data_IF_795875017227
#
_entry.id   IF_795875017227
#
_cell.length_a   1.000
_cell.length_b   1.000
_cell.length_c   1.000
_cell.angle_alpha   90.00
_cell.angle_beta   90.00
_cell.angle_gamma   90.00
#
_symmetry.space_group_name_H-M   'P 1'
#
loop_
_entity.id
_entity.type
_entity.pdbx_description
1 polymer ?
#
# COMPACT_ATOMS: atom_id res chain seq x y z
N UNK A 1 75.19 7.17 73.43
CA UNK A 1 75.70 7.39 71.87
C UNK A 1 75.75 6.72 70.35
N UNK A 2 74.53 6.56 70.07
CA UNK A 2 74.91 6.27 68.65
C UNK A 2 73.81 7.28 67.63
N UNK A 3 74.11 8.50 66.89
CA UNK A 3 73.41 9.10 66.35
C UNK A 3 73.04 8.30 64.93
N UNK A 4 71.47 8.41 64.68
CA UNK A 4 70.91 7.93 63.48
C UNK A 4 70.94 8.52 62.70
N UNK A 5 71.35 8.46 61.69
CA UNK A 5 71.08 9.31 60.06
C UNK A 5 69.65 9.18 59.28
N UNK A 6 68.81 10.06 58.91
CA UNK A 6 67.96 10.10 58.21
C UNK A 6 68.12 9.75 56.79
N UNK A 7 67.65 9.16 56.19
CA UNK A 7 67.87 8.64 55.09
C UNK A 7 66.70 9.63 54.61
N UNK A 8 66.91 10.41 53.64
CA UNK A 8 65.62 11.29 52.51
C UNK A 8 64.70 10.61 51.81
N UNK A 9 63.85 10.57 51.63
CA UNK A 9 62.76 9.45 50.53
C UNK A 9 62.67 10.95 49.59
N UNK A 10 63.17 10.33 48.13
CA UNK A 10 62.96 11.06 47.00
C UNK A 10 61.72 11.03 46.43
N UNK A 11 60.92 11.92 46.46
CA UNK A 11 59.65 12.14 45.97
C UNK A 11 59.89 12.17 44.50
N UNK A 12 59.99 10.66 43.52
CA UNK A 12 59.24 10.97 42.35
C UNK A 12 58.36 11.91 41.91
N UNK A 13 58.73 12.43 41.14
CA UNK A 13 57.80 13.17 40.37
C UNK A 13 57.12 12.46 39.23
N UNK A 14 55.92 12.25 39.57
CA UNK A 14 54.86 11.66 38.77
C UNK A 14 54.80 12.74 37.48
N UNK A 15 55.60 11.52 36.17
CA UNK A 15 55.30 11.92 34.97
C UNK A 15 53.66 12.03 34.33
N UNK A 16 52.94 13.64 34.16
CA UNK A 16 51.89 13.57 33.78
C UNK A 16 52.18 13.83 32.27
N UNK A 17 51.89 13.05 31.72
CA UNK A 17 51.94 12.51 29.91
C UNK A 17 50.57 13.15 29.63
N UNK A 18 51.10 14.56 29.00
CA UNK A 18 50.27 15.64 28.52
C UNK A 18 49.40 15.20 27.30
N UNK A 19 48.73 14.56 27.24
CA UNK A 19 47.48 14.54 26.12
C UNK A 19 47.24 15.21 25.07
N UNK A 20 48.35 15.11 24.31
CA UNK A 20 48.50 15.97 23.32
C UNK A 20 46.96 16.01 22.30
N UNK A 21 45.90 17.09 22.55
CA UNK A 21 44.72 17.17 21.61
C UNK A 21 45.33 17.53 20.43
N UNK A 22 45.09 16.56 19.62
CA UNK A 22 45.13 16.53 18.39
C UNK A 22 44.39 17.61 17.28
N UNK A 23 44.77 18.70 17.34
CA UNK A 23 44.13 19.66 16.46
C UNK A 23 43.85 18.89 14.78
N UNK A 24 42.94 18.20 14.63
CA UNK A 24 41.99 17.54 13.58
C UNK A 24 42.10 18.91 12.83
N UNK A 25 43.01 18.89 11.95
CA UNK A 25 42.93 20.09 10.55
C UNK A 25 42.17 19.37 9.51
N UNK A 26 41.08 20.13 9.82
CA UNK A 26 40.15 19.75 8.35
C UNK A 26 41.09 19.84 6.77
N UNK A 27 42.31 20.03 6.85
CA UNK A 27 43.42 20.33 5.66
C UNK A 27 44.24 18.82 5.77
N UNK A 28 43.90 18.01 7.07
CA UNK A 28 44.60 16.69 6.86
C UNK A 28 43.64 15.97 6.40
N UNK A 29 42.51 15.86 6.58
CA UNK A 29 40.99 15.33 5.99
C UNK A 29 41.00 15.27 4.37
N UNK A 30 41.24 16.40 4.28
CA UNK A 30 41.28 16.57 2.49
C UNK A 30 42.58 16.02 1.80
N UNK A 31 43.84 15.60 2.50
CA UNK A 31 44.99 15.04 2.15
C UNK A 31 45.30 13.81 2.44
N UNK A 32 43.80 12.85 2.73
CA UNK A 32 44.52 11.87 3.25
C UNK A 32 43.27 10.66 2.00
N UNK A 33 44.54 9.95 1.21
CA UNK A 33 44.06 9.93 0.09
C UNK A 33 43.71 8.07 0.38
N UNK A 34 43.49 7.79 1.89
CA UNK A 34 42.68 6.30 2.59
C UNK A 34 41.55 6.07 2.67
N UNK A 35 40.25 7.44 2.26
CA UNK A 35 39.07 7.35 2.26
C UNK A 35 38.83 6.87 1.27
N UNK A 36 39.53 7.41 -0.02
CA UNK A 36 38.86 7.13 -1.82
C UNK A 36 37.68 5.93 -1.98
N UNK A 37 38.63 5.22 -1.76
CA UNK A 37 37.95 3.68 -1.68
C UNK A 37 35.88 4.11 -1.00
N UNK A 38 36.39 4.33 -0.17
CA UNK A 38 34.89 4.45 0.76
C UNK A 38 34.32 5.45 0.01
N UNK A 39 34.45 6.41 -0.17
CA UNK A 39 33.74 7.31 -1.05
C UNK A 39 32.60 6.82 -2.67
N UNK A 40 34.31 6.32 -3.17
CA UNK A 40 33.55 5.34 -4.06
C UNK A 40 32.61 4.27 -4.03
N UNK A 41 32.63 3.45 -3.33
CA UNK A 41 31.73 2.61 -2.69
C UNK A 41 30.42 2.83 -1.93
N UNK A 42 30.80 4.07 -1.55
CA UNK A 42 29.52 4.84 -0.99
C UNK A 42 28.17 5.20 -2.04
N UNK A 43 29.15 5.82 -3.38
CA UNK A 43 28.48 6.23 -4.15
C UNK A 43 27.55 4.89 -5.18
N UNK A 44 28.56 4.00 -5.06
CA UNK A 44 27.78 2.59 -5.89
C UNK A 44 26.87 2.68 -4.85
N UNK A 45 26.82 1.91 -3.72
CA UNK A 45 26.02 1.17 -2.93
C UNK A 45 25.10 2.15 -2.86
N UNK A 46 24.75 3.56 -2.59
CA UNK A 46 23.27 4.09 -2.15
C UNK A 46 22.16 3.59 -3.78
N UNK A 47 22.65 3.56 -4.67
CA UNK A 47 21.41 3.66 -5.74
C UNK A 47 21.66 1.88 -5.76
N UNK A 48 21.96 0.76 -5.34
CA UNK A 48 22.22 -0.29 -5.18
C UNK A 48 21.14 -0.52 -3.85
N UNK A 49 20.86 0.03 -2.92
CA UNK A 49 20.24 -0.07 -1.84
C UNK A 49 18.68 0.30 -2.05
N UNK A 50 18.55 1.64 -2.68
CA UNK A 50 17.40 2.18 -3.40
C UNK A 50 16.94 1.04 -4.84
N UNK A 51 17.55 0.55 -5.08
CA UNK A 51 17.27 -0.55 -6.23
C UNK A 51 16.10 -1.75 -5.33
N UNK A 52 17.05 -2.42 -4.26
CA UNK A 52 16.76 -2.93 -3.52
C UNK A 52 15.42 -3.06 -2.63
N UNK A 53 15.80 -1.70 -2.10
CA UNK A 53 14.02 -1.51 -1.58
C UNK A 53 12.95 -1.46 -2.39
N UNK A 54 13.14 -0.53 -3.54
CA UNK A 54 12.59 -0.31 -4.39
C UNK A 54 11.70 -1.89 -5.05
N UNK A 55 12.66 -2.56 -5.55
CA UNK A 55 12.00 -4.50 -5.52
C UNK A 55 11.39 -4.41 -4.37
N UNK A 56 11.68 -4.81 -3.20
CA UNK A 56 10.84 -4.90 -2.15
C UNK A 56 9.51 -4.62 -1.95
N UNK A 57 9.59 -3.40 -2.17
CA UNK A 57 8.04 -2.26 -2.13
C UNK A 57 7.38 -2.87 -3.24
N UNK A 58 7.83 -3.15 -4.49
CA UNK A 58 6.74 -3.66 -5.79
C UNK A 58 6.46 -4.76 -5.69
N UNK A 59 7.79 -5.87 -4.97
CA UNK A 59 7.06 -7.22 -4.73
C UNK A 59 5.55 -7.25 -3.91
N UNK A 60 5.55 -6.04 -2.66
CA UNK A 60 4.72 -6.41 -1.44
C UNK A 60 3.40 -5.86 -2.61
N UNK A 61 3.63 -4.77 -2.87
CA UNK A 61 2.35 -4.34 -4.06
C UNK A 61 1.84 -5.31 -4.88
N UNK A 62 2.87 -5.79 -5.83
CA UNK A 62 2.18 -6.94 -5.94
C UNK A 62 1.46 -8.25 -6.03
N UNK A 63 1.69 -8.33 -4.55
CA UNK A 63 1.36 -9.66 -3.52
C UNK A 63 0.07 -9.51 -3.47
N UNK A 64 -0.36 -8.13 -2.93
CA UNK A 64 -1.42 -7.31 -2.57
C UNK A 64 -2.30 -7.50 -3.44
N UNK A 65 -2.04 -6.91 -4.82
CA UNK A 65 -3.07 -6.87 -6.17
C UNK A 65 -3.43 -8.29 -6.68
N UNK A 66 -2.13 -9.29 -6.51
CA UNK A 66 -2.89 -10.93 -6.53
C UNK A 66 -3.56 -11.24 -5.40
N UNK A 67 -3.67 -10.72 -4.69
CA UNK A 67 -4.53 -11.10 -3.44
C UNK A 67 -6.35 -10.74 -3.57
N UNK A 68 -5.96 -9.59 -3.83
CA UNK A 68 -7.06 -8.65 -4.60
C UNK A 68 -7.90 -9.29 -5.43
N UNK A 69 -7.18 -9.58 -6.58
CA UNK A 69 -7.44 -10.38 -7.78
C UNK A 69 -8.28 -12.12 -7.30
N UNK A 70 -7.60 -12.51 -6.20
CA UNK A 70 -8.20 -13.97 -5.68
C UNK A 70 -9.52 -13.36 -5.04
N UNK A 71 -9.78 -12.96 -4.16
CA UNK A 71 -11.07 -12.14 -3.71
C UNK A 71 -11.60 -12.03 -4.65
N UNK A 72 -11.82 -10.83 -5.68
CA UNK A 72 -12.36 -10.30 -6.70
C UNK A 72 -13.04 -11.74 -7.36
N UNK A 73 -12.06 -12.70 -7.80
CA UNK A 73 -12.76 -13.82 -8.31
C UNK A 73 -13.69 -15.17 -7.71
N UNK A 74 -12.77 -14.64 -6.08
CA UNK A 74 -14.23 -15.84 -4.66
C UNK A 74 -15.18 -15.12 -4.70
N UNK A 75 -15.45 -13.58 -5.09
CA UNK A 75 -16.43 -12.86 -5.09
C UNK A 75 -17.40 -13.11 -6.14
N UNK A 76 -17.20 -13.11 -7.55
CA UNK A 76 -17.77 -13.61 -8.38
C UNK A 76 -18.47 -14.36 -8.92
N UNK A 77 -17.53 -15.76 -7.94
CA UNK A 77 -18.11 -17.41 -7.86
C UNK A 77 -19.57 -17.17 -6.77
N UNK A 78 -19.27 -16.49 -5.83
CA UNK A 78 -20.59 -16.82 -4.52
C UNK A 78 -21.53 -15.61 -5.28
N UNK A 79 -21.63 -14.18 -6.20
CA UNK A 79 -22.16 -14.31 -6.51
C UNK A 79 -23.40 -14.85 -8.16
N UNK A 80 -22.39 -15.43 -8.33
CA UNK A 80 -22.79 -16.41 -9.68
C UNK A 80 -23.77 -17.20 -9.68
N UNK A 81 -23.86 -17.62 -7.67
CA UNK A 81 -25.03 -18.72 -7.28
C UNK A 81 -26.79 -18.15 -7.04
N UNK A 82 -26.43 -16.75 -7.21
CA UNK A 82 -27.70 -16.30 -7.99
C UNK A 82 -28.93 -15.46 -6.61
N UNK A 83 -27.97 -16.52 -5.31
CA UNK A 83 -29.42 -16.32 -3.89
C UNK A 83 -28.91 -14.30 -3.65
N UNK A 84 -29.85 -13.59 -3.78
CA UNK A 84 -30.57 -12.12 -3.68
C UNK A 84 -31.23 -12.03 -2.16
N UNK A 85 -30.65 -11.87 -1.34
CA UNK A 85 -30.78 -11.19 0.14
C UNK A 85 -29.65 -10.08 0.65
N UNK A 86 -29.96 -9.25 1.57
CA UNK A 86 -29.29 -8.84 2.29
C UNK A 86 -28.57 -9.32 2.93
N UNK A 87 -28.64 -10.39 3.59
CA UNK A 87 -28.01 -11.25 4.21
C UNK A 87 -27.26 -12.23 3.76
N UNK A 88 -27.50 -12.71 2.28
CA UNK A 88 -26.20 -12.81 0.98
C UNK A 88 -25.17 -11.93 0.91
N UNK A 89 -25.69 -11.42 0.75
CA UNK A 89 -24.53 -9.47 0.40
C UNK A 89 -23.50 -9.71 1.62
N UNK A 90 -24.04 -9.18 2.48
CA UNK A 90 -23.49 -9.28 3.65
C UNK A 90 -22.44 -10.38 3.98
N UNK A 91 -22.82 -11.66 4.12
CA UNK A 91 -21.75 -12.94 4.13
C UNK A 91 -20.96 -13.22 2.88
N UNK A 92 -21.16 -12.28 1.78
CA UNK A 92 -20.49 -12.36 0.71
C UNK A 92 -19.46 -11.48 0.98
N UNK A 93 -19.67 -10.24 1.75
CA UNK A 93 -18.83 -9.20 1.79
C UNK A 93 -17.72 -9.72 2.89
N UNK A 94 -18.32 -9.93 4.07
CA UNK A 94 -17.21 -10.56 5.13
C UNK A 94 -16.37 -11.63 4.43
N UNK A 95 -17.38 -12.61 3.59
CA UNK A 95 -16.01 -14.05 2.79
C UNK A 95 -15.23 -13.54 2.38
N UNK A 96 -15.38 -12.29 1.63
CA UNK A 96 -14.58 -11.54 0.63
C UNK A 96 -13.16 -10.72 1.78
N UNK A 97 -13.74 -10.24 2.70
CA UNK A 97 -12.68 -9.31 4.01
C UNK A 97 -12.12 -10.42 4.38
N UNK A 98 -12.26 -11.49 4.77
CA UNK A 98 -11.62 -12.50 5.88
C UNK A 98 -10.44 -13.15 4.74
N UNK A 99 -10.77 -13.29 3.18
CA UNK A 99 -9.88 -14.15 2.36
C UNK A 99 -8.70 -13.07 2.43
N UNK A 100 -9.33 -11.91 1.91
CA UNK A 100 -7.95 -10.28 1.94
C UNK A 100 -7.07 -10.75 3.17
N UNK A 101 -7.75 -10.58 4.14
CA UNK A 101 -7.19 -10.00 5.64
C UNK A 101 -6.35 -11.77 5.87
N UNK A 102 -6.59 -12.70 5.62
CA UNK A 102 -6.10 -14.11 5.49
C UNK A 102 -4.73 -13.71 4.74
N UNK A 103 -4.18 -13.37 3.36
CA UNK A 103 -3.74 -13.52 2.74
C UNK A 103 -2.34 -12.03 2.72
N UNK A 104 -3.31 -10.87 3.38
CA UNK A 104 -2.17 -9.39 3.23
C UNK A 104 -2.86 -8.80 4.89
N UNK A 105 -3.52 -9.33 5.26
CA UNK A 105 -3.94 -8.48 6.77
C UNK A 105 -3.08 -7.95 7.11
N UNK A 106 -1.51 -8.50 7.28
CA UNK A 106 -0.26 -8.30 7.99
C UNK A 106 0.40 -6.85 7.22
N UNK A 107 0.13 -6.85 5.57
CA UNK A 107 0.58 -6.18 4.99
C UNK A 107 -0.08 -4.82 4.51
N UNK A 108 -1.27 -4.81 5.26
CA UNK A 108 -2.01 -3.58 4.50
C UNK A 108 -3.59 -3.05 5.85
N UNK A 109 -3.73 -2.29 5.50
CA UNK A 109 -4.83 -1.95 6.56
C UNK A 109 -6.08 -2.47 5.69
N UNK A 110 -6.73 -3.14 6.40
CA UNK A 110 -7.93 -3.64 6.19
C UNK A 110 -9.42 -2.01 6.20
N UNK A 111 -9.21 -1.48 6.97
CA UNK A 111 -10.08 -0.37 6.92
C UNK A 111 -9.89 0.44 5.51
N UNK A 112 -8.81 0.78 4.80
CA UNK A 112 -8.79 0.99 3.62
C UNK A 112 -9.10 0.20 2.40
N UNK A 113 -9.28 -1.23 2.53
CA UNK A 113 -10.22 -2.31 1.94
C UNK A 113 -11.72 -1.52 1.61
N UNK A 114 -11.99 -1.18 -0.22
CA UNK A 114 -13.17 -0.67 -0.43
C UNK A 114 -13.61 -2.04 -1.45
N UNK A 115 -14.57 -2.56 -0.95
CA UNK A 115 -15.54 -3.63 -2.37
C UNK A 115 -16.80 -2.70 -2.17
N UNK A 116 -16.27 -2.92 -3.66
CA UNK A 116 -17.92 -2.12 -4.50
C UNK A 116 -18.54 -3.65 -5.72
N UNK A 117 -19.63 -3.41 -5.80
CA UNK A 117 -20.51 -4.03 -6.42
C UNK A 117 -21.64 -3.59 -7.04
N UNK A 118 -21.47 -3.46 -8.96
CA UNK A 118 -21.88 -2.47 -9.93
C UNK A 118 -22.96 -3.46 -10.92
N UNK A 119 -24.06 -3.62 -10.76
CA UNK A 119 -25.22 -4.05 -11.45
C UNK A 119 -25.56 -3.76 -12.56
N UNK A 120 -25.64 -4.40 -14.18
CA UNK A 120 -26.04 -3.54 -15.49
C UNK A 120 -26.44 -4.46 -15.99
N UNK A 121 -27.61 -4.37 -16.92
CA UNK A 121 -28.48 -5.16 -17.12
C UNK A 121 -27.68 -5.92 -18.50
N UNK A 122 -26.76 -5.88 -18.92
CA UNK A 122 -26.23 -6.81 -19.93
C UNK A 122 -24.92 -6.29 -20.14
N UNK A 123 -24.09 -6.80 -20.80
CA UNK A 123 -22.40 -6.34 -20.94
C UNK A 123 -22.11 -5.18 -22.37
N UNK A 124 -23.75 -4.71 -22.71
CA UNK A 124 -23.75 -3.47 -23.45
C UNK A 124 -23.37 -2.19 -22.69
N UNK A 125 -24.33 -2.63 -21.41
CA UNK A 125 -24.27 -1.45 -20.58
C UNK A 125 -23.27 -0.95 -19.80
N UNK A 126 -21.86 -1.82 -19.87
CA UNK A 126 -20.56 -1.92 -19.35
C UNK A 126 -19.72 -0.61 -20.36
N UNK A 127 -20.32 -0.70 -21.52
CA UNK A 127 -19.75 0.53 -22.84
C UNK A 127 -20.16 2.01 -22.55
N UNK A 128 -21.07 2.18 -21.77
CA UNK A 128 -22.12 2.87 -22.23
C UNK A 128 -23.06 2.98 -20.73
N UNK A 129 -22.32 3.12 -19.41
CA UNK A 129 -23.08 2.84 -18.32
C UNK A 129 -24.21 4.11 -17.97
N UNK A 130 -25.08 4.08 -17.21
CA UNK A 130 -26.03 5.41 -16.93
C UNK A 130 -25.06 6.04 -15.93
N UNK A 131 -25.68 7.57 -16.20
CA UNK A 131 -24.74 8.63 -15.17
C UNK A 131 -25.65 8.69 -13.83
N UNK A 132 -25.13 8.06 -13.00
CA UNK A 132 -25.37 8.60 -11.07
C UNK A 132 -25.12 9.25 -10.41
N UNK A 133 -25.58 10.68 -9.90
CA UNK A 133 -25.38 11.63 -9.05
C UNK A 133 -26.28 11.81 -7.77
N UNK A 134 -25.59 11.46 -7.08
CA UNK A 134 -26.33 11.73 -5.29
C UNK A 134 -26.67 13.02 -5.11
N UNK A 135 -27.54 13.70 -5.80
CA UNK A 135 -27.31 15.13 -5.65
C UNK A 135 -27.85 15.84 -4.20
N UNK A 136 -28.67 14.98 -3.53
CA UNK A 136 -28.92 15.46 -1.85
C UNK A 136 -28.06 14.85 -1.13
N UNK A 137 -27.13 14.20 -1.38
CA UNK A 137 -25.71 13.58 -0.41
C UNK A 137 -26.74 12.65 0.56
N UNK A 138 -27.87 12.18 0.43
CA UNK A 138 -28.05 10.54 1.65
C UNK A 138 -27.34 9.35 1.02
N UNK A 139 -26.57 9.17 0.11
CA UNK A 139 -25.68 7.85 -0.19
C UNK A 139 -26.56 7.14 -0.79
N UNK A 140 -27.82 7.68 -1.15
CA UNK A 140 -28.04 6.84 -2.75
C UNK A 140 -28.12 7.99 -4.00
N UNK A 141 -28.99 7.19 -5.05
CA UNK A 141 -29.19 7.59 -6.24
C UNK A 141 -30.53 7.51 -6.84
N UNK A 142 -31.40 6.92 -6.09
CA UNK A 142 -32.50 6.19 -6.65
C UNK A 142 -33.57 7.56 -6.61
N UNK A 143 -33.52 9.00 -6.04
CA UNK A 143 -34.46 10.23 -6.31
C UNK A 143 -34.39 10.43 -8.15
N UNK A 144 -35.82 10.53 -8.16
CA UNK A 144 -36.14 11.75 -9.44
C UNK A 144 -34.95 12.27 -9.84
N UNK A 145 -34.32 12.04 -11.16
CA UNK A 145 -33.25 13.20 -11.50
C UNK A 145 -31.80 12.68 -10.88
N UNK A 146 -31.43 11.59 -10.20
CA UNK A 146 -30.10 11.26 -9.72
C UNK A 146 -29.57 10.58 -10.70
N UNK A 147 -30.23 9.77 -11.65
CA UNK A 147 -29.86 8.91 -12.58
C UNK A 147 -30.39 9.39 -14.09
N UNK A 148 -29.30 8.97 -15.31
CA UNK A 148 -29.79 9.49 -16.56
C UNK A 148 -29.54 8.35 -17.29
N UNK A 149 -30.38 7.54 -17.62
CA UNK A 149 -30.58 7.18 -18.56
C UNK A 149 -29.89 7.15 -20.02
N UNK A 150 -28.36 6.44 -20.15
CA UNK A 150 -27.63 6.66 -21.22
C UNK A 150 -28.05 5.70 -22.61
N UNK A 151 -27.89 4.61 -22.57
CA UNK A 151 -28.66 3.98 -23.58
C UNK A 151 -30.12 3.01 -23.70
N UNK A 152 -31.02 3.97 -22.98
CA UNK A 152 -32.64 4.01 -23.19
C UNK A 152 -32.84 2.34 -22.90
N UNK A 153 -32.80 1.79 -22.00
CA UNK A 153 -32.81 0.22 -21.80
C UNK A 153 -34.11 0.61 -20.38
N UNK A 154 -34.22 1.23 -20.05
CA UNK A 154 -34.75 2.04 -18.69
C UNK A 154 -34.20 0.90 -16.65
N UNK A 155 -33.24 0.32 -17.37
CA UNK A 155 -32.52 -0.47 -16.24
C UNK A 155 -31.63 0.53 -15.76
N UNK A 156 -31.38 1.16 -14.47
CA UNK A 156 -30.15 1.95 -13.55
C UNK A 156 -29.67 0.93 -13.86
N UNK A 157 -28.50 1.29 -14.70
CA UNK A 157 -26.85 0.71 -14.78
C UNK A 157 -26.02 1.42 -13.92
N UNK A 158 -24.58 0.36 -13.43
CA UNK A 158 -24.51 0.50 -12.42
C UNK A 158 -24.67 1.48 -10.60
N UNK A 159 -25.77 0.85 -10.84
CA UNK A 159 -26.29 0.66 -9.20
C UNK A 159 -25.70 -0.21 -8.14
N UNK A 160 -25.37 0.04 -7.15
CA UNK A 160 -25.03 -1.16 -5.95
C UNK A 160 -25.90 -2.32 -5.92
N UNK A 161 -25.47 -3.23 -5.95
CA UNK A 161 -25.96 -4.34 -5.35
C UNK A 161 -25.33 -5.96 -6.39
N UNK A 162 -26.10 -6.63 -5.66
CA UNK A 162 -25.63 -7.99 -6.50
C UNK A 162 -26.50 -8.35 -7.56
N UNK A 163 -27.23 -7.68 -7.79
CA UNK A 163 -28.43 -8.09 -9.35
C UNK A 163 -29.06 -9.49 -9.22
N UNK A 164 -30.04 -9.05 -10.26
CA UNK A 164 -31.10 -10.16 -10.10
C UNK A 164 -30.51 -11.40 -11.24
N UNK A 165 -31.40 -12.40 -11.46
CA UNK A 165 -31.24 -13.41 -12.46
C UNK A 165 -31.07 -12.87 -13.89
N UNK A 166 -29.93 -13.10 -14.55
CA UNK A 166 -29.12 -12.53 -16.12
C UNK A 166 -28.94 -11.08 -15.91
N UNK A 167 -28.92 -10.40 -14.46
CA UNK A 167 -27.53 -8.62 -14.77
C UNK A 167 -26.22 -9.57 -15.04
N UNK A 168 -25.48 -8.27 -15.34
CA UNK A 168 -24.23 -8.64 -15.20
C UNK A 168 -23.98 -8.02 -13.83
N UNK A 169 -22.81 -8.35 -13.13
CA UNK A 169 -21.95 -7.63 -12.15
C UNK A 169 -20.69 -7.81 -11.93
N UNK A 170 -20.54 -6.16 -12.18
CA UNK A 170 -19.00 -6.19 -12.11
C UNK A 170 -18.54 -6.30 -10.44
N UNK A 171 -17.58 -7.19 -9.95
CA UNK A 171 -17.38 -6.75 -8.82
C UNK A 171 -16.30 -6.44 -8.69
N UNK A 172 -15.52 -5.06 -7.82
CA UNK A 172 -14.77 -4.48 -7.35
C UNK A 172 -13.64 -4.14 -6.43
N UNK A 173 -12.34 -4.63 -6.03
CA UNK A 173 -11.98 -4.47 -4.76
C UNK A 173 -10.75 -3.75 -5.00
N UNK A 174 -10.84 -2.67 -4.42
CA UNK A 174 -9.54 -1.58 -4.50
C UNK A 174 -9.24 -1.56 -2.97
N UNK A 175 -7.57 -0.72 -2.91
CA UNK A 175 -6.82 -1.03 -1.92
C UNK A 175 -5.24 0.49 -2.36
N UNK A 176 -5.80 1.52 -1.70
CA UNK A 176 -4.88 2.49 -1.81
C UNK A 176 -3.29 1.98 -1.00
N UNK A 177 -2.62 1.67 -1.82
CA UNK A 177 -1.25 1.63 -1.53
C UNK A 177 -0.27 2.71 -1.59
N UNK A 178 0.19 3.40 -0.40
CA UNK A 178 0.78 4.08 0.02
C UNK A 178 2.67 3.50 -0.08
N UNK A 179 2.83 3.91 -1.01
CA UNK A 179 4.68 4.16 -1.44
C UNK A 179 5.24 4.62 -0.61
N UNK A 180 6.19 3.61 0.71
CA UNK A 180 6.94 4.09 1.77
C UNK A 180 8.13 4.41 1.49
N UNK A 181 8.93 4.74 -0.12
CA UNK A 181 9.58 4.75 0.10
C UNK A 181 9.87 6.50 -1.03
N UNK A 182 10.01 7.76 -0.35
CA UNK A 182 9.87 8.77 -1.02
C UNK A 182 10.42 9.07 -2.12
N UNK A 183 11.40 8.38 -1.90
CA UNK A 183 12.07 8.93 -3.72
C UNK A 183 11.42 8.11 -4.83
N UNK A 184 11.07 7.22 -4.75
CA UNK A 184 10.14 6.18 -5.10
C UNK A 184 8.61 7.22 -5.99
N UNK A 185 8.44 7.64 -4.39
CA UNK A 185 6.74 8.04 -4.52
C UNK A 185 6.92 9.30 -5.27
N UNK A 186 7.45 10.09 -5.27
CA UNK A 186 7.73 11.61 -6.57
C UNK A 186 7.72 11.28 -7.66
N UNK A 187 8.38 9.51 -8.46
CA UNK A 187 8.26 9.37 -9.52
C UNK A 187 6.99 8.88 -9.90
N UNK A 188 6.73 7.67 -9.07
CA UNK A 188 5.04 7.25 -9.38
C UNK A 188 4.25 7.95 -9.22
N UNK A 189 3.76 8.80 -8.43
CA UNK A 189 2.77 9.60 -8.56
C UNK A 189 2.89 10.56 -7.39
N UNK A 190 1.75 11.54 -7.41
CA UNK A 190 1.71 13.00 -6.83
C UNK A 190 2.17 13.43 -5.63
N UNK A 191 1.19 12.10 -5.36
CA UNK A 191 0.64 12.14 -3.82
C UNK A 191 1.24 10.69 -3.31
N UNK A 192 2.35 10.42 -3.62
CA UNK A 192 2.44 8.70 -3.10
C UNK A 192 1.47 7.95 -3.05
N UNK A 193 0.81 7.94 -3.29
CA UNK A 193 -0.52 6.68 -3.56
C UNK A 193 -0.55 5.56 -4.91
N UNK A 194 -1.12 4.38 -4.86
CA UNK A 194 -0.87 3.72 -6.03
C UNK A 194 -2.22 2.90 -5.79
N UNK A 195 -3.63 2.97 -6.28
CA UNK A 195 -4.71 2.14 -6.19
C UNK A 195 -4.63 0.67 -6.94
N UNK A 196 -4.35 -0.15 -5.94
CA UNK A 196 -4.54 -1.49 -6.50
C UNK A 196 -5.58 -1.76 -6.39
N UNK A 197 -6.24 -1.78 -7.60
CA UNK A 197 -7.62 -2.74 -8.09
C UNK A 197 -7.77 -3.75 -8.58
N UNK A 198 -8.49 -4.50 -7.85
CA UNK A 198 -9.08 -5.81 -8.86
C UNK A 198 -10.28 -5.79 -9.22
N UNK A 199 -10.76 -6.15 -9.99
CA UNK A 199 -12.27 -6.57 -10.68
C UNK A 199 -12.62 -7.97 -11.40
N UNK A 200 -13.83 -7.78 -11.28
CA UNK A 200 -14.35 -9.46 -12.16
C UNK A 200 -15.55 -9.01 -12.50
N UNK A 201 -15.66 -9.45 -13.67
CA UNK A 201 -17.26 -9.00 -14.13
C UNK A 201 -18.00 -10.48 -14.51
N UNK A 202 -19.35 -10.45 -14.04
CA UNK A 202 -19.89 -12.35 -13.99
C UNK A 202 -21.39 -11.47 -14.71
N UNK A 203 -21.62 -12.29 -15.47
CA UNK A 203 -23.61 -12.24 -16.30
C UNK A 203 -24.12 -13.90 -14.66
N UNK A 204 -24.73 -13.22 -14.00
CA UNK A 204 -25.74 -13.91 -13.13
C UNK A 204 -26.57 -14.92 -13.90
N UNK A 205 -26.72 -16.35 -13.80
CA UNK A 205 -27.66 -17.66 -13.96
C UNK A 205 -28.61 -17.36 -14.09
N UNK A 206 -29.34 -17.70 -14.78
CA UNK A 206 -31.45 -17.66 -14.27
C UNK A 206 -31.60 -18.73 -13.83
N UNK A 207 -31.80 -18.83 -12.57
CA UNK A 207 -33.35 -19.19 -11.68
C UNK A 207 -34.40 -19.18 -11.78
#
# INVERSE_FOLDING_TARGET
>A
MQTYRAKGQDLQASHLTRVRGGRFTLRRLLRDDSGTTAIEFGFCALPIVYLMVGIIEFAMAMTVGNSLEAATNLSSRLGKTGYVDEEAQLSQEQTIMDEVERRVGPMIDMEKVVVTHEVFNDFTSLNNPDVLQDQNADGDTDDPGEWTDVDGDGFKDGADGVGGSGNVVVYRISYPWEIMTPLIAQFVSNDGIIDLTAYSVVKNEPY
#
